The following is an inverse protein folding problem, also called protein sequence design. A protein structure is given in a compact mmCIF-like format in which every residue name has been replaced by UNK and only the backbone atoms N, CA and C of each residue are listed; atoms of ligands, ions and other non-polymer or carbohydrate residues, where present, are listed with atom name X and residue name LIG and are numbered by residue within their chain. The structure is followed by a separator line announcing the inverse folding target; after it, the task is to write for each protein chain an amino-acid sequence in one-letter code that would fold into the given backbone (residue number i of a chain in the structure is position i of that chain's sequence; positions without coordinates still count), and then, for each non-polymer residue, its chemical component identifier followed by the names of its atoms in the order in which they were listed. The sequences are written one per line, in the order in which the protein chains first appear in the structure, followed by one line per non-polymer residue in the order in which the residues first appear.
data_IF_632269634260
#
_entry.id   IF_632269634260
#
_cell.length_a   1.000
_cell.length_b   1.000
_cell.length_c   1.000
_cell.angle_alpha   90.00
_cell.angle_beta   90.00
_cell.angle_gamma   90.00
#
_symmetry.space_group_name_H-M   'P 1'
#
loop_
_entity.id
_entity.type
_entity.pdbx_description
1 polymer ?
#
# COMPACT_ATOMS: atom_id res chain seq x y z
N UNK A 1 25.17 -62.10 23.23
CA UNK A 1 24.79 -60.89 22.07
C UNK A 1 23.88 -59.97 23.60
N UNK A 2 24.38 -59.07 23.17
CA UNK A 2 23.98 -57.90 24.68
C UNK A 2 22.73 -57.31 23.77
N UNK A 3 21.08 -57.71 24.77
CA UNK A 3 19.93 -56.96 24.12
C UNK A 3 20.11 -55.53 24.83
N UNK A 4 20.36 -54.95 23.49
CA UNK A 4 20.36 -53.25 23.75
C UNK A 4 18.65 -52.97 24.32
N UNK A 5 18.94 -52.28 25.39
CA UNK A 5 17.42 -52.22 25.88
C UNK A 5 16.31 -51.24 25.12
N UNK A 6 15.41 -51.91 24.38
CA UNK A 6 14.52 -51.02 23.32
C UNK A 6 14.13 -50.14 23.55
N UNK A 7 13.86 -49.71 25.28
CA UNK A 7 13.63 -48.49 25.87
C UNK A 7 14.45 -47.05 25.30
N UNK A 8 16.08 -47.45 25.17
CA UNK A 8 16.82 -46.25 25.34
C UNK A 8 17.00 -46.30 23.79
N UNK A 9 16.75 -46.67 22.41
CA UNK A 9 16.72 -47.28 21.46
C UNK A 9 15.76 -45.61 20.79
N UNK A 10 14.47 -45.82 21.63
CA UNK A 10 13.19 -45.33 21.67
C UNK A 10 13.67 -43.82 21.53
N UNK A 11 14.19 -43.89 22.70
CA UNK A 11 14.51 -42.78 23.63
C UNK A 11 15.34 -41.50 22.68
N UNK A 12 16.50 -42.51 22.16
CA UNK A 12 17.56 -41.70 21.00
C UNK A 12 16.64 -40.89 19.85
N UNK A 13 15.88 -42.12 19.39
CA UNK A 13 15.39 -41.55 18.47
C UNK A 13 14.01 -40.77 18.31
N UNK A 14 13.39 -41.07 19.51
CA UNK A 14 12.33 -39.69 19.77
C UNK A 14 13.49 -38.25 20.14
N UNK A 15 14.40 -38.40 20.59
CA UNK A 15 15.29 -37.13 20.83
C UNK A 15 15.74 -36.80 19.26
N UNK A 16 16.37 -37.10 18.16
CA UNK A 16 16.70 -36.85 17.20
C UNK A 16 15.58 -36.61 16.50
N UNK A 17 13.98 -36.85 16.42
CA UNK A 17 13.15 -36.65 15.76
C UNK A 17 12.32 -35.14 16.12
N UNK A 18 12.96 -34.74 17.82
CA UNK A 18 12.52 -33.99 18.47
C UNK A 18 13.18 -32.69 18.41
N UNK A 19 14.49 -32.28 18.10
CA UNK A 19 15.48 -32.00 17.64
C UNK A 19 15.52 -31.41 16.12
N UNK A 20 14.94 -32.66 15.22
CA UNK A 20 14.91 -32.07 13.72
C UNK A 20 13.39 -31.02 13.76
N UNK A 21 12.27 -31.10 14.38
CA UNK A 21 11.13 -30.75 14.29
C UNK A 21 11.01 -29.07 15.02
N UNK A 22 12.35 -28.57 15.55
CA UNK A 22 12.20 -27.23 16.26
C UNK A 22 12.92 -26.10 15.23
N UNK A 23 14.11 -27.24 14.38
CA UNK A 23 14.51 -26.19 13.40
C UNK A 23 13.75 -25.91 12.36
N UNK A 24 12.93 -26.60 11.71
CA UNK A 24 11.90 -26.43 10.63
C UNK A 24 10.44 -24.98 10.73
N UNK A 25 9.85 -25.31 12.08
CA UNK A 25 9.17 -24.49 12.46
C UNK A 25 9.59 -22.75 12.95
N UNK A 26 11.24 -22.78 12.83
CA UNK A 26 11.70 -21.72 13.54
C UNK A 26 12.16 -20.57 12.37
N UNK A 27 12.03 -20.94 10.91
CA UNK A 27 11.44 -19.87 9.76
C UNK A 27 10.59 -18.91 10.44
N UNK A 28 10.87 -17.78 11.53
CA UNK A 28 10.35 -16.45 11.23
C UNK A 28 10.48 -15.74 10.23
N UNK A 29 9.91 -15.86 8.98
CA UNK A 29 9.17 -14.93 8.34
C UNK A 29 9.19 -13.54 8.77
N UNK A 30 10.57 -13.20 8.65
CA UNK A 30 10.91 -11.77 9.33
C UNK A 30 9.90 -10.86 8.94
N UNK A 31 8.86 -10.50 9.54
CA UNK A 31 7.60 -10.14 8.95
C UNK A 31 8.14 -8.67 8.31
N UNK A 32 8.35 -7.99 6.75
CA UNK A 32 8.81 -6.95 6.45
C UNK A 32 7.80 -6.00 6.30
N UNK A 33 7.42 -5.11 7.57
CA UNK A 33 6.90 -4.03 7.07
C UNK A 33 7.09 -2.87 6.02
N UNK A 34 6.91 -3.19 5.00
CA UNK A 34 7.48 -2.20 3.66
C UNK A 34 7.08 -1.04 4.13
N UNK A 35 7.88 0.15 3.66
CA UNK A 35 7.46 1.73 3.83
C UNK A 35 6.37 2.08 2.27
N UNK A 36 5.39 2.01 2.92
CA UNK A 36 4.59 2.69 1.52
C UNK A 36 4.44 4.29 1.47
N UNK A 37 4.65 4.34 0.36
CA UNK A 37 4.92 6.04 -0.08
C UNK A 37 4.08 5.96 -1.37
N UNK A 38 2.66 7.06 -1.32
CA UNK A 38 1.91 7.49 -1.89
C UNK A 38 1.95 8.82 -3.05
N UNK A 39 2.30 8.69 -3.76
CA UNK A 39 2.25 9.56 -4.57
C UNK A 39 1.04 10.21 -5.46
N UNK A 40 0.88 11.25 -5.17
CA UNK A 40 -0.78 12.17 -5.20
C UNK A 40 -0.54 13.26 -6.38
N UNK A 41 -1.10 12.90 -7.23
CA UNK A 41 -0.94 14.68 -8.18
C UNK A 41 -1.91 15.32 -8.01
N UNK A 42 -1.70 16.69 -8.71
CA UNK A 42 -3.19 17.42 -8.62
C UNK A 42 -3.47 17.55 -9.89
N UNK A 43 -4.38 17.59 -10.35
CA UNK A 43 -5.40 17.87 -12.14
C UNK A 43 -4.36 17.33 -12.62
N UNK A 44 -3.54 15.73 -12.92
CA UNK A 44 -3.24 15.14 -13.74
C UNK A 44 -4.01 14.35 -14.83
N UNK A 45 -3.95 14.75 -15.92
CA UNK A 45 -4.53 14.25 -17.21
C UNK A 45 -3.45 12.70 -17.61
N UNK A 46 -4.62 11.40 -18.02
CA UNK A 46 -3.86 10.78 -18.36
C UNK A 46 -3.01 10.71 -19.24
N UNK A 47 -3.04 11.54 -20.02
CA UNK A 47 -1.84 11.75 -21.27
C UNK A 47 -0.44 12.84 -21.23
N UNK A 48 -0.45 13.11 -19.48
CA UNK A 48 0.49 14.10 -19.30
C UNK A 48 1.69 13.73 -19.14
N UNK A 49 1.87 12.29 -19.06
CA UNK A 49 3.25 11.62 -18.67
C UNK A 49 3.48 10.93 -20.42
N UNK A 50 5.36 10.69 -20.45
CA UNK A 50 5.36 10.44 -21.05
C UNK A 50 5.24 8.52 -21.72
N UNK A 51 5.49 8.39 -20.49
CA UNK A 51 5.25 6.45 -20.44
C UNK A 51 3.82 6.57 -20.72
N UNK A 52 2.68 7.62 -20.96
CA UNK A 52 1.53 7.48 -21.50
C UNK A 52 1.15 8.24 -22.49
N UNK A 53 2.08 8.53 -23.49
CA UNK A 53 2.14 9.17 -24.80
C UNK A 53 2.66 10.58 -24.63
N UNK A 54 2.48 11.10 -23.59
CA UNK A 54 2.60 12.97 -23.72
C UNK A 54 3.93 13.56 -25.24
N UNK A 55 4.13 14.36 -25.38
CA UNK A 55 4.79 14.92 -26.39
C UNK A 55 5.54 15.73 -25.93
N UNK A 56 4.98 16.79 -25.07
CA UNK A 56 5.48 18.02 -24.86
C UNK A 56 6.01 18.16 -23.12
N UNK A 57 6.12 16.95 -22.58
CA UNK A 57 6.66 17.06 -21.14
C UNK A 57 7.57 15.38 -21.01
N UNK A 58 8.50 16.02 -20.48
CA UNK A 58 9.39 15.09 -20.14
C UNK A 58 9.26 14.26 -18.43
N UNK A 59 9.02 13.21 -18.09
CA UNK A 59 8.88 12.78 -16.95
C UNK A 59 9.94 11.46 -16.86
N UNK A 60 11.10 11.41 -17.24
CA UNK A 60 12.12 10.25 -16.86
C UNK A 60 12.08 9.56 -16.02
N UNK A 61 11.87 10.10 -13.83
CA UNK A 61 11.92 9.68 -13.22
C UNK A 61 10.37 8.24 -13.16
N UNK A 62 9.49 9.15 -13.48
CA UNK A 62 8.01 8.32 -13.46
C UNK A 62 8.48 7.14 -14.97
N UNK A 63 9.12 7.80 -15.86
CA UNK A 63 9.33 6.49 -16.71
C UNK A 63 10.02 5.50 -16.13
N UNK A 64 10.75 5.93 -15.51
CA UNK A 64 11.71 4.71 -14.60
C UNK A 64 11.13 3.99 -13.74
N UNK A 65 9.93 4.19 -13.47
CA UNK A 65 9.15 3.85 -12.16
C UNK A 65 8.38 3.04 -13.15
N UNK A 66 7.44 3.19 -13.99
CA UNK A 66 6.89 2.90 -14.95
C UNK A 66 7.21 1.46 -15.48
N UNK A 67 8.64 1.31 -15.79
CA UNK A 67 9.36 0.12 -16.55
C UNK A 67 9.75 -0.35 -15.40
N UNK A 68 9.92 -0.25 -14.54
CA UNK A 68 10.81 -1.36 -13.29
C UNK A 68 9.23 -1.64 -12.70
N UNK A 69 8.44 -1.23 -12.87
CA UNK A 69 7.05 -1.49 -12.08
C UNK A 69 6.00 -2.20 -12.89
N UNK A 70 4.81 -1.76 -12.03
CA UNK A 70 3.76 -2.09 -12.60
C UNK A 70 2.50 -0.93 -13.07
N UNK A 71 2.23 -1.01 -14.70
CA UNK A 71 1.28 0.64 -14.97
C UNK A 71 0.08 -0.13 -15.52
N UNK A 72 -0.60 1.06 -14.66
CA UNK A 72 -1.95 0.84 -15.22
C UNK A 72 -2.48 1.65 -16.51
N UNK A 73 -3.08 0.69 -17.52
CA UNK A 73 -4.00 1.17 -18.54
C UNK A 73 -5.15 1.57 -18.43
N UNK A 74 -5.97 1.19 -17.13
CA UNK A 74 -7.34 1.63 -16.47
C UNK A 74 -7.33 1.46 -15.20
N UNK A 75 -7.19 3.30 -14.75
CA UNK A 75 -6.59 3.12 -13.32
C UNK A 75 -7.67 4.40 -13.32
N UNK A 76 -9.19 4.12 -12.18
CA UNK A 76 -10.15 5.28 -11.73
C UNK A 76 -9.85 5.81 -10.75
N UNK A 77 -10.65 6.97 -10.70
CA UNK A 77 -11.23 7.50 -8.90
C UNK A 77 -12.75 7.57 -8.89
N UNK A 78 -13.05 7.71 -7.82
CA UNK A 78 -15.08 7.62 -7.45
C UNK A 78 -15.56 9.21 -7.90
N UNK A 79 -14.25 10.06 -7.95
CA UNK A 79 -14.85 11.34 -8.54
C UNK A 79 -13.45 12.42 -9.35
N UNK A 80 -14.02 13.00 -9.89
CA UNK A 80 -13.33 13.86 -10.87
C UNK A 80 -12.86 15.33 -10.20
N UNK A 81 -12.88 15.54 -9.01
CA UNK A 81 -12.43 16.66 -8.27
C UNK A 81 -11.59 16.23 -6.74
N UNK A 82 -10.64 17.10 -5.75
CA UNK A 82 -10.12 16.79 -5.14
C UNK A 82 -10.78 16.17 -4.43
N UNK A 83 -11.18 16.48 -3.35
CA UNK A 83 -11.69 16.65 -2.20
C UNK A 83 -12.31 15.31 -2.38
N UNK A 84 -13.67 15.04 -2.79
CA UNK A 84 -13.93 13.59 -3.25
C UNK A 84 -12.97 12.86 -2.94
N UNK A 85 -12.36 12.72 -4.40
CA UNK A 85 -11.04 11.62 -4.73
C UNK A 85 -9.95 11.48 -3.58
N UNK A 86 -9.83 12.45 -2.89
CA UNK A 86 -8.47 12.11 -1.89
C UNK A 86 -9.65 11.24 -0.38
N UNK A 87 -10.81 12.13 -0.24
CA UNK A 87 -11.42 11.28 1.17
C UNK A 87 -11.60 9.93 0.61
N UNK A 88 -12.13 9.37 -0.81
CA UNK A 88 -12.11 8.28 -1.31
C UNK A 88 -10.68 7.20 -1.13
N UNK A 89 -9.72 7.86 -1.63
CA UNK A 89 -8.29 7.52 -1.24
C UNK A 89 -7.91 6.85 -0.11
N UNK A 90 -8.68 7.94 1.15
CA UNK A 90 -7.85 7.55 2.27
C UNK A 90 -8.40 6.86 3.28
N UNK A 91 -9.92 6.51 3.06
CA UNK A 91 -10.69 6.19 3.47
C UNK A 91 -11.32 4.47 2.67
N UNK A 92 -10.87 4.34 1.40
CA UNK A 92 -11.26 3.21 0.73
C UNK A 92 -12.83 3.14 0.46
N UNK A 93 -13.66 4.09 0.33
CA UNK A 93 -14.79 4.07 0.29
C UNK A 93 -15.07 5.40 -0.46
N UNK A 94 -16.38 4.87 -0.84
CA UNK A 94 -17.39 5.78 -2.01
C UNK A 94 -17.67 7.17 -0.96
N UNK A 95 -17.03 8.31 -1.86
CA UNK A 95 -17.27 9.79 -1.11
C UNK A 95 -18.95 10.13 -0.76
N UNK A 96 -19.79 9.76 -0.95
CA UNK A 96 -21.14 9.50 -0.55
C UNK A 96 -21.25 8.88 0.83
N UNK A 97 -20.50 8.09 1.36
CA UNK A 97 -20.42 7.56 2.80
C UNK A 97 -19.54 8.35 3.88
N UNK A 98 -18.74 9.21 3.29
CA UNK A 98 -18.09 10.37 4.41
C UNK A 98 -18.90 11.67 3.93
N UNK A 99 -20.06 11.92 3.20
CA UNK A 99 -21.08 12.84 3.07
C UNK A 99 -19.93 14.09 2.22
N UNK A 100 -18.89 13.91 1.23
CA UNK A 100 -18.30 14.44 0.68
C UNK A 100 -17.99 14.40 -0.64
N UNK A 101 -19.96 14.03 -1.41
CA UNK A 101 -19.84 13.73 -3.15
C UNK A 101 -19.99 14.97 -3.85
N UNK A 102 -20.37 16.32 -2.85
CA UNK A 102 -21.09 17.20 -3.94
C UNK A 102 -19.81 18.16 -4.57
N UNK A 103 -19.09 18.50 -3.58
CA UNK A 103 -18.07 19.31 -4.51
C UNK A 103 -16.71 20.03 -3.40
N UNK A 104 -15.71 20.24 -3.67
CA UNK A 104 -14.61 20.93 -3.27
C UNK A 104 -14.99 21.41 -2.29
N UNK A 105 -14.19 21.13 -0.74
CA UNK A 105 -13.94 21.96 0.43
C UNK A 105 -13.47 23.49 -0.30
N UNK A 106 -14.05 24.57 0.47
CA UNK A 106 -13.27 25.51 0.64
C UNK A 106 -12.53 26.22 1.75
N UNK A 107 -11.44 27.43 2.35
CA UNK A 107 -11.35 27.40 3.35
C UNK A 107 -12.33 28.09 4.62
N UNK A 108 -13.35 28.46 3.96
CA UNK A 108 -14.69 28.50 4.94
C UNK A 108 -15.62 27.92 5.02
N UNK A 109 -15.48 26.61 4.45
CA UNK A 109 -16.42 25.46 4.56
C UNK A 109 -16.60 24.79 6.38
N UNK A 110 -17.39 24.83 6.92
CA UNK A 110 -17.75 24.28 8.16
C UNK A 110 -17.44 22.47 7.97
N UNK A 111 -17.82 21.82 7.15
CA UNK A 111 -17.76 20.17 7.14
C UNK A 111 -16.45 20.07 6.55
N UNK A 112 -16.17 19.15 6.88
CA UNK A 112 -14.94 17.85 6.34
C UNK A 112 -14.84 16.48 6.09
N UNK A 113 -14.23 15.64 6.35
CA UNK A 113 -13.81 14.05 6.38
C UNK A 113 -14.56 14.07 7.78
N UNK A 114 -15.13 13.35 7.69
CA UNK A 114 -16.07 12.29 9.28
C UNK A 114 -14.92 12.46 10.28
N UNK A 115 -14.70 12.78 11.21
CA UNK A 115 -13.97 12.54 12.49
C UNK A 115 -13.95 11.00 13.10
N UNK A 116 -14.66 10.16 12.90
CA UNK A 116 -15.06 8.66 12.79
C UNK A 116 -14.74 7.55 12.07
N UNK A 117 -14.52 8.24 10.70
CA UNK A 117 -13.59 8.01 9.33
C UNK A 117 -11.95 7.51 9.70
N UNK A 118 -12.23 6.01 9.30
CA UNK A 118 -10.39 5.87 9.72
C UNK A 118 -10.00 5.66 8.32
N UNK A 119 -8.82 5.99 8.00
CA UNK A 119 -7.94 6.18 6.97
C UNK A 119 -7.05 4.97 6.79
N UNK A 120 -6.79 5.18 5.24
CA UNK A 120 -5.60 4.45 5.30
C UNK A 120 -4.04 4.77 6.25
N UNK A 121 -4.01 5.84 7.02
CA UNK A 121 -3.14 6.03 7.68
C UNK A 121 -3.34 5.03 9.42
N UNK A 122 -4.46 5.46 9.70
CA UNK A 122 -5.09 4.73 11.14
C UNK A 122 -4.72 3.20 10.64
N UNK A 123 -5.33 2.66 9.45
CA UNK A 123 -4.75 1.55 9.28
C UNK A 123 -3.41 0.64 9.06
N UNK A 124 -2.92 1.68 8.44
CA UNK A 124 -1.55 1.39 8.78
C UNK A 124 -0.41 1.50 9.87
N UNK A 125 -0.71 2.35 10.65
CA UNK A 125 -0.05 2.75 12.06
C UNK A 125 1.76 3.00 11.71
N UNK A 126 2.21 3.02 10.31
CA UNK A 126 3.46 3.64 9.70
C UNK A 126 3.32 4.85 8.93
N UNK A 127 4.39 5.58 9.22
CA UNK A 127 4.30 7.02 8.53
C UNK A 127 4.35 6.86 7.29
N UNK A 128 2.92 6.77 6.97
CA UNK A 128 2.21 7.49 5.33
C UNK A 128 3.21 8.94 4.84
N UNK A 129 3.41 8.73 3.84
CA UNK A 129 4.20 10.25 3.35
C UNK A 129 3.69 10.31 1.98
N UNK A 130 2.14 11.45 2.35
CA UNK A 130 1.60 11.76 0.68
C UNK A 130 2.70 12.79 0.73
N UNK A 131 3.22 12.56 -0.76
CA UNK A 131 3.80 13.82 -1.42
C UNK A 131 3.35 13.93 -2.32
N UNK A 132 2.85 15.82 -2.22
CA UNK A 132 2.28 15.95 -3.12
C UNK A 132 2.90 16.53 -4.33
N UNK A 133 2.93 15.99 -5.57
CA UNK A 133 3.39 16.40 -6.90
C UNK A 133 2.83 17.41 -7.58
N UNK A 134 3.22 18.53 -7.08
CA UNK A 134 2.34 20.14 -8.14
C UNK A 134 3.44 20.02 -9.36
N UNK A 135 2.57 19.14 -10.63
CA UNK A 135 3.13 19.66 -11.82
C UNK A 135 2.84 21.24 -12.27
N UNK A 136 3.93 21.86 -11.65
CA UNK A 136 4.18 23.02 -12.51
C UNK A 136 4.36 23.09 -14.12
N UNK A 137 3.29 23.24 -15.03
CA UNK A 137 3.62 23.40 -16.56
C UNK A 137 2.46 23.12 -16.96
N UNK A 138 1.46 23.61 -16.49
CA UNK A 138 0.19 24.20 -17.69
C UNK A 138 -0.37 25.27 -17.40
#
# INVERSE_FOLDING_TARGET
MKKVNSLRAFFLLWMIAGVGYKNVLGQTLTKLDPNIIIFLTDDQGYGDLSCYGALDIETPNIDSLASSGIRFTRFYVPATVCTPSRAALLTGSYPKRNHLEVDVLFPYSTTGLNDSAYTLADYLRIGIIILHVLVNGI
#
